data_IF_336031481213
#
_entry.id   IF_336031481213
#
_cell.length_a   1.000
_cell.length_b   1.000
_cell.length_c   1.000
_cell.angle_alpha   90.00
_cell.angle_beta   90.00
_cell.angle_gamma   90.00
#
_symmetry.space_group_name_H-M   'P 1'
#
loop_
_entity.id
_entity.type
_entity.pdbx_description
1 polymer ?
#
# COMPACT_ATOMS: atom_id res chain seq x y z
N UNK A 1 -3.10 -34.43 -9.08
CA UNK A 1 -3.59 -33.40 -8.91
C UNK A 1 -2.17 -32.79 -9.38
N UNK A 2 -1.84 -32.77 -10.66
CA UNK A 2 -1.85 -31.78 -11.98
C UNK A 2 -1.90 -30.27 -11.79
N UNK A 3 -0.51 -30.13 -12.00
CA UNK A 3 0.36 -28.37 -12.38
C UNK A 3 -0.58 -27.41 -12.68
N UNK A 4 -0.92 -28.41 -13.99
CA UNK A 4 -2.07 -27.46 -14.51
C UNK A 4 -3.41 -26.59 -13.88
N UNK A 5 -3.91 -27.39 -12.73
CA UNK A 5 -4.52 -26.92 -11.61
C UNK A 5 -4.70 -25.51 -11.17
N UNK A 6 -2.86 -25.81 -10.25
CA UNK A 6 -2.38 -24.53 -9.63
C UNK A 6 -1.72 -23.36 -10.47
N UNK A 7 -1.68 -23.84 -11.94
CA UNK A 7 -1.35 -22.52 -12.73
C UNK A 7 -2.64 -21.85 -12.86
N UNK A 8 -3.37 -22.38 -13.38
CA UNK A 8 -4.67 -21.81 -13.69
C UNK A 8 -5.19 -21.24 -12.44
N UNK A 9 -5.35 -21.65 -11.36
CA UNK A 9 -5.92 -20.67 -10.09
C UNK A 9 -4.42 -19.26 -9.64
N UNK A 10 -3.30 -19.84 -9.92
CA UNK A 10 -2.22 -18.66 -9.63
C UNK A 10 -2.53 -17.40 -10.88
N UNK A 11 -2.77 -18.07 -12.05
CA UNK A 11 -2.59 -16.91 -13.08
C UNK A 11 -3.85 -15.59 -12.60
N UNK A 12 -5.39 -17.03 -12.23
CA UNK A 12 -6.50 -16.10 -11.67
C UNK A 12 -6.36 -15.02 -10.98
N UNK A 13 -5.88 -15.72 -9.50
CA UNK A 13 -5.34 -14.84 -8.60
C UNK A 13 -4.71 -13.36 -9.11
N UNK A 14 -3.51 -13.61 -10.00
CA UNK A 14 -2.95 -12.56 -10.30
C UNK A 14 -3.90 -11.42 -11.03
N UNK A 15 -4.40 -11.97 -12.31
CA UNK A 15 -5.22 -11.11 -12.80
C UNK A 15 -6.45 -10.58 -11.84
N UNK A 16 -7.13 -10.82 -11.03
CA UNK A 16 -7.89 -10.11 -10.08
C UNK A 16 -6.99 -9.29 -8.79
N UNK A 17 -5.91 -9.51 -8.68
CA UNK A 17 -5.30 -8.52 -8.16
C UNK A 17 -5.10 -7.71 -8.78
N UNK A 18 -4.58 -7.85 -10.09
CA UNK A 18 -4.36 -6.40 -11.22
C UNK A 18 -5.59 -5.65 -11.02
N UNK A 19 -6.62 -6.48 -11.54
CA UNK A 19 -7.80 -5.78 -11.84
C UNK A 19 -8.10 -5.07 -10.39
N UNK A 20 -8.02 -5.34 -8.75
CA UNK A 20 -8.29 -4.84 -8.08
C UNK A 20 -7.49 -3.59 -7.56
N UNK A 21 -6.32 -3.97 -8.49
CA UNK A 21 -4.92 -2.41 -8.21
C UNK A 21 -5.47 -1.64 -9.08
N UNK A 22 -5.74 -1.68 -10.15
CA UNK A 22 -6.42 -0.60 -11.64
C UNK A 22 -7.51 -0.41 -10.74
N UNK A 23 -8.55 -0.84 -10.45
CA UNK A 23 -9.80 0.03 -10.01
C UNK A 23 -9.25 0.97 -8.47
N UNK A 24 -8.27 0.32 -7.85
CA UNK A 24 -8.06 1.46 -6.94
C UNK A 24 -7.18 3.00 -6.94
N UNK A 25 -6.09 2.37 -8.50
CA UNK A 25 -5.25 3.46 -9.20
C UNK A 25 -6.40 4.56 -9.90
N UNK A 26 -8.03 3.91 -10.53
CA UNK A 26 -8.92 4.95 -11.47
C UNK A 26 -9.42 5.52 -10.03
N UNK A 27 -9.56 5.33 -8.94
CA UNK A 27 -10.51 5.68 -7.42
C UNK A 27 -9.61 6.97 -7.01
N UNK A 28 -7.97 6.52 -6.81
CA UNK A 28 -7.30 7.70 -6.54
C UNK A 28 -6.99 8.70 -7.71
N UNK A 29 -7.30 8.47 -9.01
CA UNK A 29 -7.16 9.63 -9.54
C UNK A 29 -8.14 10.46 -9.81
N UNK A 30 -9.83 9.73 -9.82
CA UNK A 30 -10.61 10.81 -9.79
C UNK A 30 -10.61 11.61 -8.42
N UNK A 31 -10.47 11.03 -7.15
CA UNK A 31 -10.72 11.55 -5.59
C UNK A 31 -9.06 12.18 -5.04
N UNK A 32 -8.25 12.21 -6.25
CA UNK A 32 -6.79 13.21 -5.86
C UNK A 32 -7.21 14.13 -4.62
N UNK A 33 -8.49 14.83 -5.11
CA UNK A 33 -8.09 15.96 -4.24
C UNK A 33 -9.23 16.23 -3.01
N UNK A 34 -9.47 14.51 -2.51
CA UNK A 34 -10.07 14.21 -1.22
C UNK A 34 -8.99 13.57 -0.20
N UNK A 35 -8.05 12.94 -1.29
CA UNK A 35 -7.22 11.90 -0.24
C UNK A 35 -6.65 12.49 0.83
N UNK A 36 -6.78 12.01 2.37
CA UNK A 36 -5.64 12.42 3.21
C UNK A 36 -4.29 11.40 3.46
N UNK A 37 -3.58 11.96 4.36
CA UNK A 37 -1.92 11.17 4.16
C UNK A 37 -2.37 9.53 4.29
N UNK A 38 -3.59 9.21 5.00
CA UNK A 38 -4.09 7.80 5.11
C UNK A 38 -4.21 6.82 3.80
N UNK A 39 -4.72 7.94 2.69
CA UNK A 39 -5.20 7.43 1.08
C UNK A 39 -3.47 7.80 0.67
N UNK A 40 -3.08 8.41 1.08
CA UNK A 40 -1.49 8.46 0.08
C UNK A 40 -0.58 7.44 0.69
N UNK A 41 -0.70 6.97 1.98
CA UNK A 41 0.11 6.11 2.41
C UNK A 41 -0.39 4.63 2.10
N UNK A 42 -1.87 4.51 1.98
CA UNK A 42 -2.27 3.24 1.24
C UNK A 42 -2.19 3.15 -0.51
N UNK A 43 -1.68 4.40 -1.01
CA UNK A 43 -1.29 4.20 -2.54
C UNK A 43 -0.18 3.85 -2.55
N UNK A 44 1.03 4.50 -1.64
CA UNK A 44 2.27 4.46 -1.96
C UNK A 44 2.73 2.21 -1.71
N UNK A 45 2.09 1.94 -0.55
CA UNK A 45 2.13 0.52 0.03
C UNK A 45 1.68 -0.01 -1.19
N UNK A 46 0.30 0.02 -1.86
CA UNK A 46 0.23 -0.44 -3.04
C UNK A 46 1.06 -0.39 -4.59
N UNK A 47 1.71 1.02 -4.59
CA UNK A 47 2.89 0.74 -5.30
C UNK A 47 4.01 0.21 -5.08
N UNK A 48 4.29 0.07 -3.75
CA UNK A 48 5.29 -1.05 -3.69
C UNK A 48 5.14 -2.39 -3.58
N UNK A 49 4.02 -3.29 -3.26
CA UNK A 49 3.71 -4.56 -3.98
C UNK A 49 4.04 -4.83 -5.68
N UNK A 50 3.03 -3.36 -6.39
CA UNK A 50 3.33 -3.81 -7.61
C UNK A 50 4.86 -3.64 -8.04
N UNK A 51 5.21 -3.02 -7.41
CA UNK A 51 6.81 -3.02 -8.10
C UNK A 51 7.51 -4.28 -7.26
N UNK A 52 7.44 -4.74 -6.59
CA UNK A 52 7.91 -6.26 -5.85
C UNK A 52 7.47 -7.65 -6.80
N UNK A 53 6.20 -7.09 -7.71
CA UNK A 53 5.35 -8.15 -8.29
C UNK A 53 6.06 -7.81 -10.20
N UNK A 54 6.29 -6.71 -9.96
CA UNK A 54 7.37 -6.43 -11.54
C UNK A 54 8.65 -6.91 -11.74
N UNK A 55 9.53 -7.15 -10.30
CA UNK A 55 11.07 -7.16 -9.75
C UNK A 55 10.78 -8.87 -10.00
N UNK A 56 9.54 -9.54 -9.98
CA UNK A 56 9.61 -11.22 -9.44
C UNK A 56 8.96 -11.65 -11.17
N UNK A 57 8.13 -10.69 -11.78
CA UNK A 57 7.88 -10.77 -13.12
C UNK A 57 9.08 -10.91 -14.10
N UNK A 58 10.34 -10.46 -13.94
CA UNK A 58 10.91 -9.86 -14.89
C UNK A 58 12.34 -11.26 -14.74
N UNK A 59 12.23 -12.12 -13.87
CA UNK A 59 12.90 -12.94 -12.95
C UNK A 59 12.38 -14.33 -13.97
N UNK A 60 11.26 -14.34 -13.95
CA UNK A 60 10.43 -15.60 -15.08
C UNK A 60 9.93 -15.21 -16.57
N UNK A 61 9.44 -16.51 -16.88
CA UNK A 61 8.63 -16.26 -18.08
C UNK A 61 7.24 -15.47 -18.23
N UNK A 62 6.85 -14.68 -17.56
CA UNK A 62 6.04 -13.97 -17.44
C UNK A 62 5.22 -13.47 -18.95
N UNK A 63 3.72 -13.51 -19.04
CA UNK A 63 3.06 -12.75 -19.84
C UNK A 63 3.38 -11.42 -20.02
N UNK A 64 3.91 -11.03 -21.22
CA UNK A 64 4.41 -9.74 -21.78
C UNK A 64 3.19 -8.78 -21.41
N UNK A 65 2.08 -9.00 -21.72
CA UNK A 65 0.55 -8.07 -21.93
C UNK A 65 0.60 -7.63 -20.31
N UNK A 66 0.59 -8.73 -19.25
CA UNK A 66 1.08 -8.41 -17.94
C UNK A 66 1.33 -7.71 -17.31
N UNK A 67 3.12 -7.99 -17.79
CA UNK A 67 3.73 -7.26 -17.58
C UNK A 67 3.61 -5.49 -17.81
N UNK A 68 3.31 -5.02 -18.83
CA UNK A 68 2.51 -3.70 -19.58
C UNK A 68 1.69 -3.33 -18.56
N UNK A 69 0.44 -4.06 -18.92
CA UNK A 69 -0.10 -3.82 -17.79
C UNK A 69 -0.12 -3.08 -16.24
N UNK A 70 1.27 -3.69 -15.33
CA UNK A 70 1.36 -3.48 -14.66
C UNK A 70 2.82 -2.44 -14.88
N UNK A 71 3.37 -2.16 -15.16
CA UNK A 71 4.11 -1.08 -15.54
C UNK A 71 3.07 0.13 -15.95
N UNK A 72 1.88 0.35 -16.42
CA UNK A 72 0.87 1.48 -16.79
C UNK A 72 0.38 1.80 -15.87
N UNK A 73 0.22 0.61 -14.62
CA UNK A 73 -0.65 1.11 -13.31
C UNK A 73 0.76 1.87 -12.26
N UNK A 74 1.43 1.52 -12.51
CA UNK A 74 2.67 2.08 -11.92
C UNK A 74 2.75 3.08 -12.21
N UNK A 75 3.18 3.55 -13.36
CA UNK A 75 3.30 5.03 -14.06
C UNK A 75 1.93 5.77 -13.64
N UNK A 76 0.36 5.53 -13.60
CA UNK A 76 -0.17 5.91 -12.82
C UNK A 76 -0.37 6.08 -11.94
N UNK A 77 -0.31 5.62 -11.01
CA UNK A 77 -0.05 5.85 -9.76
C UNK A 77 1.25 7.08 -9.14
N UNK A 78 2.44 6.53 -9.87
CA UNK A 78 3.41 8.00 -9.58
C UNK A 78 2.82 9.05 -10.07
N UNK A 79 2.09 9.41 -11.19
CA UNK A 79 1.07 10.95 -11.49
C UNK A 79 0.49 10.97 -10.66
N UNK A 80 -0.25 10.16 -10.26
CA UNK A 80 -1.32 10.43 -8.65
C UNK A 80 -0.56 10.81 -7.62
N UNK A 81 0.26 10.00 -7.20
CA UNK A 81 1.02 10.38 -5.98
C UNK A 81 2.13 11.99 -5.55
N UNK A 82 2.34 11.88 -7.21
CA UNK A 82 2.94 13.37 -7.28
C UNK A 82 1.94 14.50 -7.38
N UNK A 83 0.98 14.52 -7.75
CA UNK A 83 -0.16 15.74 -7.62
C UNK A 83 -0.58 15.83 -6.18
N UNK A 84 -0.93 14.43 -5.61
CA UNK A 84 -1.36 14.54 -4.37
C UNK A 84 -0.09 15.22 -3.34
N UNK A 85 1.19 14.51 -3.11
CA UNK A 85 2.16 15.39 -2.98
C UNK A 85 2.45 16.82 -2.78
N UNK A 86 2.26 17.32 -4.19
CA UNK A 86 2.15 18.78 -4.51
C UNK A 86 1.61 19.63 -3.72
N UNK A 87 0.25 18.92 -3.51
CA UNK A 87 -0.61 19.69 -2.75
C UNK A 87 -0.56 19.64 -1.40
N UNK A 88 0.05 18.55 -0.89
CA UNK A 88 0.24 18.28 1.10
C UNK A 88 1.17 19.31 1.01
N UNK A 89 2.62 19.40 0.23
CA UNK A 89 3.30 20.16 0.52
C UNK A 89 2.52 21.36 0.60
N UNK A 90 2.05 22.31 -0.26
CA UNK A 90 1.46 23.63 -0.19
C UNK A 90 0.50 23.34 0.98
N UNK A 91 -0.08 22.50 1.64
CA UNK A 91 -0.88 22.53 2.45
C UNK A 91 -0.54 21.99 4.28
N UNK A 92 0.99 21.91 4.47
CA UNK A 92 1.95 21.67 5.01
C UNK A 92 0.61 21.38 6.64
N UNK A 93 0.44 20.13 6.79
CA UNK A 93 -0.73 20.55 8.62
C UNK A 93 0.72 19.82 8.83
N UNK A 94 0.41 19.55 10.60
CA UNK A 94 1.52 18.95 11.60
C UNK A 94 0.74 17.28 11.72
N UNK A 95 0.00 17.01 11.14
CA UNK A 95 -0.34 15.67 10.43
C UNK A 95 0.40 15.16 9.65
N UNK A 96 0.43 16.18 8.50
CA UNK A 96 1.11 15.37 7.56
C UNK A 96 2.85 15.37 7.42
N UNK A 97 3.26 16.37 8.21
CA UNK A 97 4.08 16.26 9.05
C UNK A 97 4.85 15.28 9.92
N UNK A 98 4.30 14.80 10.51
CA UNK A 98 4.61 13.97 11.37
C UNK A 98 4.22 12.46 10.63
N UNK A 99 3.13 12.46 9.33
CA UNK A 99 3.49 10.80 8.70
C UNK A 99 4.63 11.09 7.17
N UNK A 100 4.72 12.07 6.89
CA UNK A 100 5.99 12.26 5.98
C UNK A 100 6.59 11.10 6.00
N UNK A 101 7.29 10.44 6.34
CA UNK A 101 8.52 9.49 5.92
C UNK A 101 7.48 8.39 5.62
N UNK A 102 6.36 7.95 5.93
CA UNK A 102 5.42 7.01 5.31
C UNK A 102 4.93 7.20 3.99
N UNK A 103 4.87 8.19 3.38
CA UNK A 103 4.44 9.08 2.58
C UNK A 103 5.39 9.19 0.98
N UNK A 104 6.43 9.34 2.02
CA UNK A 104 7.95 9.98 0.89
C UNK A 104 7.85 8.70 -0.42
N UNK A 105 8.20 7.16 0.07
CA UNK A 105 8.53 6.41 -0.95
C UNK A 105 7.78 5.42 -0.99
N UNK A 106 7.73 4.00 -2.24
CA UNK A 106 6.88 3.18 -2.07
C UNK A 106 7.06 1.93 -1.05
N UNK A 107 6.16 1.69 0.08
CA UNK A 107 6.18 0.92 0.67
C UNK A 107 6.25 -0.56 0.77
N UNK A 108 7.38 -1.36 0.52
CA UNK A 108 7.38 -2.89 0.18
C UNK A 108 7.03 -3.35 1.81
N UNK A 109 5.25 -4.27 1.92
CA UNK A 109 5.18 -4.93 3.14
C UNK A 109 5.59 -6.18 2.71
N UNK A 110 6.74 -6.68 3.61
CA UNK A 110 7.72 -8.31 3.51
C UNK A 110 6.13 -9.11 4.01
N UNK A 111 5.62 -9.75 2.15
CA UNK A 111 4.79 -10.77 2.67
C UNK A 111 5.36 -11.99 3.43
N UNK A 112 4.94 -12.29 4.28
CA UNK A 112 5.51 -14.11 4.93
C UNK A 112 3.64 -14.56 5.00
N UNK A 113 3.43 -15.17 4.64
CA UNK A 113 2.16 -15.90 4.43
C UNK A 113 1.47 -16.35 6.09
N UNK A 114 1.16 -15.76 6.69
CA UNK A 114 0.71 -16.29 7.79
C UNK A 114 0.60 -17.52 8.55
N UNK A 115 0.29 -18.48 7.70
CA UNK A 115 -0.06 -20.29 7.83
C UNK A 115 1.59 -20.85 8.36
N UNK A 116 2.59 -20.05 7.12
CA UNK A 116 4.25 -20.53 7.11
C UNK A 116 5.07 -19.95 8.33
N UNK A 117 4.78 -19.09 9.32
CA UNK A 117 4.83 -18.62 10.50
C UNK A 117 4.55 -19.21 11.51
N UNK A 118 3.00 -19.07 11.56
CA UNK A 118 2.86 -19.61 12.99
C UNK A 118 1.76 -20.82 13.16
N UNK A 119 2.06 -21.30 13.79
CA UNK A 119 1.49 -22.44 14.33
C UNK A 119 0.62 -21.77 15.85
N UNK A 120 0.83 -20.49 15.69
CA UNK A 120 0.21 -19.67 16.85
C UNK A 120 -1.26 -19.41 16.86
N UNK A 121 -1.72 -19.80 18.06
CA UNK A 121 -3.07 -19.54 18.18
C UNK A 121 -3.89 -18.28 17.59
N UNK A 122 -5.08 -18.11 16.64
CA UNK A 122 -5.84 -17.06 16.53
C UNK A 122 -5.89 -16.24 17.75
N UNK A 123 -4.94 -14.79 16.82
CA UNK A 123 -5.12 -13.58 18.35
C UNK A 123 -6.48 -13.16 18.20
N UNK A 124 -6.69 -14.00 19.51
CA UNK A 124 -8.42 -13.09 19.77
C UNK A 124 -8.06 -11.46 20.46
N UNK A 125 -8.30 -10.26 19.38
CA UNK A 125 -8.51 -9.04 19.70
C UNK A 125 -9.91 -9.29 20.45
N UNK A 126 -9.85 -9.47 22.20
CA UNK A 126 -10.72 -8.77 22.79
C UNK A 126 -11.18 -7.87 22.29
N UNK A 127 -12.59 -7.75 21.95
CA UNK A 127 -13.03 -6.39 21.29
C UNK A 127 -12.43 -5.22 21.88
N UNK A 128 -11.47 -4.55 21.13
CA UNK A 128 -10.69 -4.03 21.41
C UNK A 128 -11.51 -2.37 22.21
N UNK A 129 -11.39 -2.24 23.29
CA UNK A 129 -11.66 -0.88 23.86
C UNK A 129 -11.81 0.12 22.41
N UNK A 130 -13.36 0.87 22.66
CA UNK A 130 -13.06 1.83 21.33
C UNK A 130 -11.98 2.71 20.86
N UNK A 131 -11.16 2.11 19.41
CA UNK A 131 -10.13 2.31 18.91
C UNK A 131 -10.17 3.97 18.99
N UNK A 132 -9.26 4.25 19.61
CA UNK A 132 -8.72 5.68 19.98
C UNK A 132 -7.58 6.20 18.94
N UNK A 133 -7.99 6.60 17.06
CA UNK A 133 -6.90 6.83 16.51
C UNK A 133 -6.01 8.23 17.21
N UNK A 134 -6.29 9.09 17.35
CA UNK A 134 -5.61 10.11 18.20
C UNK A 134 -4.03 9.14 19.15
N UNK A 135 -4.65 8.30 19.88
CA UNK A 135 -3.78 7.27 20.53
C UNK A 135 -2.84 6.55 19.54
N UNK A 136 -2.70 5.73 19.02
CA UNK A 136 -2.99 4.92 17.50
C UNK A 136 -1.50 5.68 17.13
N UNK A 137 -1.86 7.06 16.24
CA UNK A 137 -1.77 7.98 15.36
C UNK A 137 -0.28 8.62 16.16
N UNK A 138 -0.21 8.39 17.82
CA UNK A 138 1.01 9.64 18.73
C UNK A 138 1.68 8.39 19.01
N UNK A 139 1.27 7.28 18.77
CA UNK A 139 2.14 5.88 19.22
C UNK A 139 2.82 5.59 18.36
N UNK A 140 2.37 5.48 16.64
CA UNK A 140 3.35 5.37 15.53
C UNK A 140 4.06 6.47 14.99
N UNK A 141 3.51 7.72 15.47
CA UNK A 141 4.45 8.75 15.22
C UNK A 141 5.94 8.73 16.18
N UNK A 142 5.55 8.21 17.64
CA UNK A 142 7.42 8.04 18.60
C UNK A 142 7.69 7.04 17.42
N UNK A 143 6.95 5.53 17.15
CA UNK A 143 7.92 4.65 16.36
C UNK A 143 8.67 5.18 15.78
N UNK A 144 8.15 5.60 14.40
CA UNK A 144 8.59 6.70 13.44
C UNK A 144 9.79 7.87 13.48
N UNK A 145 10.06 8.24 15.53
CA UNK A 145 10.47 9.47 15.43
C UNK A 145 10.13 10.89 14.76
N UNK A 146 9.05 10.62 14.49
CA UNK A 146 8.28 12.08 14.11
C UNK A 146 7.08 13.00 14.79
N UNK A 147 6.94 12.44 16.41
CA UNK A 147 6.15 13.17 16.98
C UNK A 147 7.11 14.10 17.27
N UNK A 148 6.60 15.62 17.24
CA UNK A 148 6.31 16.77 17.89
C UNK A 148 5.52 16.91 18.77
N UNK A 149 5.87 17.13 20.32
CA UNK A 149 4.87 17.73 21.31
C UNK A 149 4.54 18.89 20.51
N UNK A 150 3.00 18.91 20.91
CA UNK A 150 2.81 20.83 20.48
C UNK A 150 3.03 21.07 21.58
N UNK A 151 3.61 22.37 20.98
CA UNK A 151 4.22 23.27 22.69
C UNK A 151 3.20 23.83 23.09
N UNK A 152 3.01 23.23 24.76
CA UNK A 152 2.04 24.47 25.66
C UNK A 152 2.51 25.87 25.45
#
# INVERSE_FOLDING_TARGET
MSWCQTKAAEDHLISELVHSIEKASVFFDEYQNNINVDGLFGIQVGQGQLLSIDKLLSKIHADEKLKEKIQQIIARMEVVIKLINNRNQKSMTSYSQRFKQLVTEPMEIPWVPRWLVDNQKPISFEKLQVYNEEFGDTCLARVLGSYVPENE
#
